data_IF_028832345401
#
_entry.id   IF_028832345401
#
_cell.length_a   1.000
_cell.length_b   1.000
_cell.length_c   1.000
_cell.angle_alpha   90.00
_cell.angle_beta   90.00
_cell.angle_gamma   90.00
#
_symmetry.space_group_name_H-M   'P 1'
#
loop_
_entity.id
_entity.type
_entity.pdbx_description
1 polymer ?
#
# COMPACT_ATOMS: atom_id res chain seq x y z
N UNK A 1 -31.16 -2.30 23.75
CA UNK A 1 -30.72 -0.49 23.23
C UNK A 1 -29.21 -0.41 23.81
N UNK A 2 -28.34 -0.74 24.78
CA UNK A 2 -27.04 -1.10 25.03
C UNK A 2 -26.07 -1.92 23.99
N UNK A 3 -26.33 -2.75 23.16
CA UNK A 3 -25.81 -3.57 22.74
C UNK A 3 -25.02 -2.66 21.03
N UNK A 4 -26.03 -1.76 20.95
CA UNK A 4 -26.26 -0.89 19.39
C UNK A 4 -25.37 0.20 20.04
N UNK A 5 -25.24 1.29 20.95
CA UNK A 5 -24.61 1.91 21.18
C UNK A 5 -22.98 1.54 21.04
N UNK A 6 -22.59 0.27 21.42
CA UNK A 6 -21.49 -0.29 21.86
C UNK A 6 -20.60 -0.25 20.02
N UNK A 7 -21.50 -0.69 19.19
CA UNK A 7 -21.29 -1.22 18.20
C UNK A 7 -20.83 -0.07 17.12
N UNK A 8 -21.66 1.18 17.63
CA UNK A 8 -21.81 2.50 17.01
C UNK A 8 -20.31 2.85 17.07
N UNK A 9 -19.99 3.25 18.84
CA UNK A 9 -19.04 4.06 18.87
C UNK A 9 -17.28 2.79 18.84
N UNK A 10 -17.72 1.89 18.63
CA UNK A 10 -16.45 1.12 17.85
C UNK A 10 -16.41 1.47 16.28
N UNK A 11 -17.57 1.40 15.64
CA UNK A 11 -16.75 2.04 14.39
C UNK A 11 -17.13 3.35 13.80
N UNK A 12 -17.30 4.13 14.71
CA UNK A 12 -17.56 5.95 14.61
C UNK A 12 -15.88 6.60 14.98
N UNK A 13 -15.66 5.68 16.63
CA UNK A 13 -14.33 6.32 17.38
C UNK A 13 -13.00 6.09 16.28
N UNK A 14 -12.58 5.21 15.48
CA UNK A 14 -11.70 5.13 14.78
C UNK A 14 -11.78 6.57 13.42
N UNK A 15 -13.10 6.53 12.52
CA UNK A 15 -13.22 7.64 11.79
C UNK A 15 -12.98 8.99 12.25
N UNK A 16 -13.84 9.09 13.74
CA UNK A 16 -13.62 10.28 13.89
C UNK A 16 -11.87 10.61 14.41
N UNK A 17 -11.07 9.88 15.22
CA UNK A 17 -10.12 9.86 15.64
C UNK A 17 -9.31 10.14 13.91
N UNK A 18 -9.41 9.34 12.82
CA UNK A 18 -8.87 9.85 11.26
C UNK A 18 -8.83 10.67 10.79
N UNK A 19 -10.13 11.38 11.17
CA UNK A 19 -10.17 12.43 10.57
C UNK A 19 -9.71 14.10 11.78
N UNK A 20 -9.71 13.72 13.23
CA UNK A 20 -8.89 14.96 13.89
C UNK A 20 -7.74 14.92 13.33
N UNK A 21 -7.11 13.55 13.47
CA UNK A 21 -5.19 13.47 13.01
C UNK A 21 -5.36 14.15 11.43
N UNK A 22 -6.29 13.95 10.27
CA UNK A 22 -5.92 14.49 9.42
C UNK A 22 -6.72 16.45 9.08
N UNK A 23 -7.17 16.52 10.25
CA UNK A 23 -7.52 17.95 10.19
C UNK A 23 -6.76 18.87 11.03
N UNK A 24 -5.95 18.07 12.25
CA UNK A 24 -4.43 18.44 12.96
C UNK A 24 -3.45 18.46 12.23
N UNK A 25 -3.04 17.55 11.25
CA UNK A 25 -2.57 17.94 10.20
C UNK A 25 -2.58 18.46 9.02
N UNK A 26 -3.17 19.04 8.85
CA UNK A 26 -4.26 19.82 7.58
C UNK A 26 -3.63 21.43 8.19
N UNK A 27 -4.02 21.42 9.63
CA UNK A 27 -3.77 22.71 10.49
C UNK A 27 -2.27 22.92 10.56
N UNK A 28 -1.68 22.12 11.05
CA UNK A 28 -0.53 21.83 10.87
C UNK A 28 0.64 22.35 10.04
N UNK A 29 0.47 22.05 8.78
CA UNK A 29 1.33 22.03 8.06
C UNK A 29 0.74 23.23 6.49
N UNK A 30 -0.73 23.35 6.70
CA UNK A 30 -1.25 24.48 5.63
C UNK A 30 -1.07 25.50 5.82
N UNK A 31 -0.25 26.30 4.87
CA UNK A 31 0.08 27.71 5.08
C UNK A 31 -0.80 28.39 3.86
N UNK A 32 -1.49 29.14 4.57
CA UNK A 32 -2.35 30.46 3.49
C UNK A 32 -1.65 30.84 2.33
N UNK A 33 -0.44 31.50 3.39
CA UNK A 33 0.63 31.93 2.39
C UNK A 33 1.10 31.12 0.89
N UNK A 34 1.68 30.03 1.41
CA UNK A 34 2.12 29.05 0.39
C UNK A 34 0.93 28.96 -0.58
N UNK A 35 -0.31 28.42 0.07
CA UNK A 35 -1.52 28.36 -1.04
C UNK A 35 -2.00 29.68 -1.63
N UNK A 36 -1.84 30.74 -1.35
CA UNK A 36 -1.66 31.65 -2.32
C UNK A 36 -0.88 32.04 -3.15
N UNK A 37 0.39 31.37 -2.88
CA UNK A 37 1.78 31.81 -4.04
C UNK A 37 1.59 30.60 -5.31
N UNK A 38 0.68 29.48 -5.46
CA UNK A 38 0.48 28.61 -6.07
C UNK A 38 -0.14 29.43 -7.43
N UNK A 39 0.32 29.36 -8.60
CA UNK A 39 0.27 29.72 -9.64
C UNK A 39 -1.04 28.84 -10.00
N UNK A 40 -2.63 29.20 -9.84
CA UNK A 40 -3.33 28.87 -10.33
C UNK A 40 -3.76 29.01 -11.63
N UNK A 41 -2.61 28.83 -12.77
CA UNK A 41 -2.35 28.51 -14.43
C UNK A 41 -3.92 27.38 -14.86
N UNK A 42 -3.82 27.43 -16.04
CA UNK A 42 -4.69 26.24 -16.95
C UNK A 42 -3.52 25.13 -16.85
N UNK A 43 -2.38 25.43 -16.47
CA UNK A 43 -1.62 24.16 -16.51
C UNK A 43 -1.38 23.52 -15.39
N UNK A 44 -1.54 23.69 -14.08
CA UNK A 44 -1.90 23.65 -12.89
C UNK A 44 -3.24 23.04 -12.20
N UNK A 45 -4.29 23.53 -12.96
CA UNK A 45 -5.24 23.27 -12.92
C UNK A 45 -5.68 21.58 -13.76
N UNK A 46 -4.96 21.09 -14.69
CA UNK A 46 -5.25 20.31 -15.30
C UNK A 46 -4.10 19.19 -14.93
N UNK A 47 -2.79 19.57 -14.41
CA UNK A 47 -2.21 19.11 -13.59
C UNK A 47 -2.93 17.88 -12.38
N UNK A 48 -3.36 18.96 -11.70
CA UNK A 48 -4.49 18.87 -10.32
C UNK A 48 -5.29 17.57 -10.96
N UNK A 49 -6.53 17.94 -11.99
CA UNK A 49 -7.45 17.02 -12.62
C UNK A 49 -6.35 16.05 -12.87
N UNK A 50 -5.56 15.92 -13.40
CA UNK A 50 -4.65 14.35 -13.67
C UNK A 50 -4.22 13.54 -12.85
N UNK A 51 -3.70 14.36 -11.55
CA UNK A 51 -3.73 13.66 -10.09
C UNK A 51 -4.85 13.09 -9.58
N UNK A 52 -5.90 13.39 -9.50
CA UNK A 52 -7.20 12.98 -9.15
C UNK A 52 -8.02 11.87 -10.20
N UNK A 53 -7.34 12.25 -11.27
CA UNK A 53 -7.53 10.85 -12.43
C UNK A 53 -6.76 9.64 -12.22
N UNK A 54 -5.78 10.18 -11.64
CA UNK A 54 -4.45 8.75 -11.06
C UNK A 54 -5.03 8.13 -9.61
N UNK A 55 -5.63 8.90 -8.22
CA UNK A 55 -6.31 8.26 -7.69
C UNK A 55 -7.76 7.73 -7.70
N UNK A 56 -8.56 8.07 -9.00
CA UNK A 56 -9.54 7.63 -9.18
C UNK A 56 -9.33 6.17 -9.82
N UNK A 57 -7.80 5.97 -10.84
CA UNK A 57 -7.65 4.89 -11.79
C UNK A 57 -7.25 3.92 -10.71
N UNK A 58 -6.58 4.51 -9.48
CA UNK A 58 -5.73 3.39 -9.00
C UNK A 58 -6.98 2.48 -7.65
N UNK A 59 -8.02 3.13 -7.25
CA UNK A 59 -8.93 3.06 -6.53
C UNK A 59 -9.48 1.89 -7.44
N UNK A 60 -9.98 2.34 -8.80
CA UNK A 60 -10.67 1.14 -9.70
C UNK A 60 -9.97 -0.04 -9.82
N UNK A 61 -8.67 -0.19 -10.03
CA UNK A 61 -7.41 -1.05 -9.46
C UNK A 61 -7.55 -2.23 -8.96
N UNK A 62 -7.70 -1.42 -7.31
CA UNK A 62 -7.75 -2.00 -6.10
C UNK A 62 -9.30 -2.57 -6.01
N UNK A 63 -10.11 -2.03 -6.43
CA UNK A 63 -11.57 -2.86 -6.43
C UNK A 63 -10.97 -4.21 -7.76
N UNK A 64 -10.86 -3.98 -8.45
CA UNK A 64 -10.98 -5.00 -9.71
C UNK A 64 -10.00 -6.12 -9.21
N UNK A 65 -8.81 -6.04 -8.63
CA UNK A 65 -8.48 -6.82 -7.74
C UNK A 65 -9.12 -7.97 -6.60
N UNK A 66 -9.50 -7.08 -5.82
CA UNK A 66 -10.39 -7.24 -5.04
C UNK A 66 -11.52 -8.74 -5.50
N UNK A 67 -11.96 -7.96 -6.50
CA UNK A 67 -13.37 -8.87 -7.45
C UNK A 67 -12.90 -10.20 -7.96
N UNK A 68 -11.44 -9.82 -8.50
CA UNK A 68 -10.84 -10.52 -9.02
C UNK A 68 -10.05 -12.21 -8.13
N UNK A 69 -9.93 -11.41 -6.84
CA UNK A 69 -9.44 -12.52 -6.03
C UNK A 69 -10.93 -13.29 -5.23
N UNK A 70 -12.04 -12.24 -4.91
CA UNK A 70 -13.11 -13.05 -4.50
C UNK A 70 -14.33 -13.81 -5.94
N UNK A 71 -13.38 -14.00 -6.88
CA UNK A 71 -13.86 -15.15 -8.06
C UNK A 71 -15.42 -14.21 -8.46
N UNK A 72 -15.60 -12.78 -8.45
CA UNK A 72 -16.63 -12.22 -9.09
C UNK A 72 -17.88 -12.50 -8.15
N UNK A 73 -17.76 -13.26 -7.14
CA UNK A 73 -18.65 -13.39 -6.18
C UNK A 73 -19.14 -12.09 -5.26
N UNK A 74 -17.97 -10.80 -5.22
CA UNK A 74 -18.68 -9.53 -4.48
C UNK A 74 -19.22 -8.97 -6.06
N UNK A 75 -20.25 -7.67 -5.82
CA UNK A 75 -20.61 -7.19 -6.59
C UNK A 75 -19.42 -5.95 -6.56
N UNK A 76 -19.54 -5.04 -7.64
CA UNK A 76 -18.49 -4.10 -7.55
C UNK A 76 -18.45 -3.23 -6.43
N UNK A 77 -19.47 -2.35 -5.65
CA UNK A 77 -19.67 -1.81 -4.59
C UNK A 77 -19.30 -2.08 -3.54
N UNK A 78 -19.44 -3.85 -3.53
CA UNK A 78 -19.16 -4.46 -2.44
C UNK A 78 -17.16 -4.55 -2.37
N UNK A 79 -16.87 -4.85 -2.96
CA UNK A 79 -15.18 -4.19 -3.27
C UNK A 79 -14.60 -2.86 -3.50
N UNK A 80 -15.39 -2.17 -3.95
CA UNK A 80 -15.03 -0.71 -3.82
C UNK A 80 -15.28 -0.44 -2.35
N UNK A 81 -16.09 -0.81 -1.59
CA UNK A 81 -16.52 -0.51 0.09
C UNK A 81 -15.34 -1.46 0.97
N UNK A 82 -14.68 -2.02 0.76
CA UNK A 82 -13.75 -3.11 0.94
C UNK A 82 -12.25 -2.49 1.35
N UNK A 83 -11.88 -1.82 -0.74
CA UNK A 83 -10.95 -1.11 -0.73
C UNK A 83 -10.47 0.43 -0.13
N UNK A 84 -12.05 0.87 0.05
CA UNK A 84 -11.64 2.05 0.42
C UNK A 84 -11.84 1.82 1.91
N UNK A 85 -12.11 1.05 3.03
CA UNK A 85 -12.27 0.68 3.98
C UNK A 85 -10.75 0.27 3.97
N UNK A 86 -9.70 -0.50 3.37
CA UNK A 86 -8.72 -0.83 3.51
C UNK A 86 -7.31 0.51 3.20
N UNK A 87 -8.06 1.41 2.63
CA UNK A 87 -7.36 2.50 2.49
C UNK A 87 -7.16 3.65 3.74
N UNK A 88 -8.81 3.94 4.29
CA UNK A 88 -8.89 4.54 5.57
C UNK A 88 -8.01 4.00 6.82
N UNK A 89 -8.39 2.58 7.00
CA UNK A 89 -7.33 1.65 7.70
C UNK A 89 -5.90 2.17 7.64
N UNK A 90 -5.19 1.73 6.55
CA UNK A 90 -4.09 2.41 5.85
C UNK A 90 -3.27 3.67 7.21
N UNK A 91 -3.74 4.42 6.56
CA UNK A 91 -4.08 5.82 7.24
C UNK A 91 -4.15 6.22 8.59
N UNK A 92 -4.51 4.93 9.60
CA UNK A 92 -4.43 4.86 10.63
C UNK A 92 -3.69 3.95 11.77
N UNK A 93 -3.62 3.22 10.86
CA UNK A 93 -2.85 1.90 11.45
C UNK A 93 -1.09 1.76 11.21
N UNK A 94 -0.54 1.33 12.00
CA UNK A 94 1.30 2.04 11.80
C UNK A 94 1.40 0.98 10.92
N UNK A 95 2.39 1.46 9.96
CA UNK A 95 2.74 0.57 8.67
C UNK A 95 1.86 0.70 7.31
N UNK A 96 2.48 0.54 6.60
CA UNK A 96 1.81 0.72 4.91
C UNK A 96 0.51 -0.80 5.02
N UNK A 97 1.20 -1.52 5.53
CA UNK A 97 0.48 -2.91 5.86
C UNK A 97 -0.83 -3.35 6.52
N UNK A 98 -0.94 -2.05 7.05
CA UNK A 98 -2.09 -2.09 8.25
C UNK A 98 -3.51 -2.13 7.58
N UNK A 99 -3.90 -1.44 6.75
CA UNK A 99 -5.04 -1.79 5.55
C UNK A 99 -5.31 -2.93 4.82
N UNK A 100 -4.39 -3.61 4.56
CA UNK A 100 -3.90 -4.61 3.68
C UNK A 100 -4.15 -6.16 5.00
N UNK A 101 -3.74 -5.70 6.19
CA UNK A 101 -4.35 -6.72 7.34
C UNK A 101 -5.46 -6.47 7.33
N UNK A 102 -5.92 -5.58 7.55
CA UNK A 102 -7.46 -5.37 8.18
C UNK A 102 -8.54 -5.88 6.97
N UNK A 103 -7.99 -6.41 5.73
CA UNK A 103 -9.13 -6.69 3.99
C UNK A 103 -9.71 -7.48 4.53
N UNK A 104 -9.26 -8.74 5.58
CA UNK A 104 -9.72 -10.03 5.63
C UNK A 104 -10.79 -9.88 6.59
N UNK A 105 -11.00 -8.70 7.34
CA UNK A 105 -11.67 -8.43 8.18
C UNK A 105 -13.23 -7.63 7.51
N UNK A 106 -12.76 -6.51 6.99
CA UNK A 106 -13.81 -6.22 6.06
C UNK A 106 -14.58 -7.39 4.66
N UNK A 107 -13.46 -8.52 4.03
CA UNK A 107 -13.92 -9.23 3.26
C UNK A 107 -15.15 -9.94 4.19
N UNK A 108 -14.97 -10.60 5.54
CA UNK A 108 -15.78 -10.99 6.50
C UNK A 108 -17.18 -10.28 6.59
N UNK A 109 -16.81 -8.90 6.77
CA UNK A 109 -18.69 -7.98 6.83
C UNK A 109 -19.04 -7.99 5.39
N UNK A 110 -18.45 -8.90 4.39
CA UNK A 110 -19.82 -8.55 2.99
C UNK A 110 -19.60 -10.21 2.73
N UNK A 111 -19.66 -11.18 3.80
CA UNK A 111 -20.05 -12.26 3.58
C UNK A 111 -18.84 -13.49 3.20
N UNK A 112 -17.52 -13.28 3.38
CA UNK A 112 -16.43 -13.97 2.73
C UNK A 112 -15.82 -14.76 4.25
N UNK A 113 -15.43 -15.90 4.10
CA UNK A 113 -15.14 -16.32 5.07
C UNK A 113 -14.02 -15.73 5.65
N UNK A 114 -13.54 -15.60 6.99
CA UNK A 114 -12.13 -15.49 7.36
C UNK A 114 -10.97 -15.96 6.96
N UNK A 115 -10.96 -16.84 6.99
CA UNK A 115 -10.03 -17.77 6.35
C UNK A 115 -9.88 -17.39 4.73
N UNK A 116 -10.46 -17.94 4.24
CA UNK A 116 -10.76 -17.23 2.42
C UNK A 116 -9.88 -15.39 2.38
N UNK A 117 -10.64 -14.50 3.20
CA UNK A 117 -10.08 -13.35 2.94
C UNK A 117 -8.68 -13.34 3.55
N UNK A 118 -8.07 -14.40 4.50
CA UNK A 118 -7.04 -13.90 4.48
C UNK A 118 -5.80 -14.92 4.23
N UNK A 119 -6.52 -15.36 2.96
CA UNK A 119 -5.92 -15.98 1.50
C UNK A 119 -5.82 -15.07 0.55
N UNK A 120 -6.98 -14.30 0.15
CA UNK A 120 -6.69 -12.98 -0.39
C UNK A 120 -5.89 -12.14 0.00
N UNK A 121 -5.99 -11.95 1.16
CA UNK A 121 -4.95 -10.71 1.76
C UNK A 121 -3.46 -11.17 1.35
N UNK A 122 -3.25 -12.12 1.90
CA UNK A 122 -1.65 -12.85 1.86
C UNK A 122 -1.35 -12.87 -0.13
N UNK A 123 -2.24 -13.06 -0.67
CA UNK A 123 -2.13 -13.06 -2.53
C UNK A 123 -1.78 -11.70 -2.62
N UNK A 124 -2.65 -10.82 -2.16
CA UNK A 124 -2.76 -9.31 -2.33
C UNK A 124 -1.38 -8.56 -2.26
N UNK A 125 -1.11 -9.57 -0.92
CA UNK A 125 0.64 -9.25 -0.15
C UNK A 125 1.83 -9.62 -1.22
N UNK A 126 1.64 -10.58 -1.74
CA UNK A 126 2.46 -11.42 -2.59
C UNK A 126 2.41 -10.53 -3.80
N UNK A 127 1.37 -9.83 -4.47
CA UNK A 127 1.42 -9.45 -5.95
C UNK A 127 1.82 -7.63 -5.64
N UNK A 128 1.45 -7.66 -4.90
CA UNK A 128 2.25 -5.81 -4.28
C UNK A 128 3.59 -5.79 -4.23
N UNK A 129 3.94 -6.91 -3.53
CA UNK A 129 5.49 -7.48 -3.11
C UNK A 129 6.15 -7.70 -4.76
N UNK A 130 5.37 -8.62 -5.43
CA UNK A 130 5.97 -8.78 -6.55
C UNK A 130 6.11 -7.91 -7.79
N UNK A 131 5.50 -6.54 -7.42
CA UNK A 131 5.46 -5.39 -8.46
C UNK A 131 6.38 -4.66 -7.64
N UNK A 132 6.93 -4.37 -6.60
CA UNK A 132 8.50 -4.02 -6.33
C UNK A 132 9.62 -4.86 -6.64
N UNK A 133 9.60 -6.24 -6.73
CA UNK A 133 10.55 -7.25 -6.84
C UNK A 133 10.46 -6.78 -8.45
N UNK A 134 9.81 -6.66 -9.25
CA UNK A 134 9.68 -6.70 -10.35
C UNK A 134 10.33 -5.38 -11.07
N UNK A 135 9.60 -4.39 -10.97
CA UNK A 135 9.99 -2.75 -11.27
C UNK A 135 11.11 -2.43 -10.53
N UNK A 136 11.64 -2.50 -9.53
CA UNK A 136 12.76 -2.09 -8.87
C UNK A 136 13.96 -2.54 -9.55
N UNK A 137 14.33 -3.59 -10.39
CA UNK A 137 15.63 -3.93 -11.21
C UNK A 137 15.65 -3.36 -12.44
N UNK A 138 14.13 -3.23 -13.30
CA UNK A 138 13.91 -2.20 -14.07
C UNK A 138 14.20 -1.20 -14.12
N UNK A 139 13.57 -0.12 -13.41
CA UNK A 139 13.75 0.60 -13.13
C UNK A 139 15.97 1.26 -12.61
N UNK A 140 16.24 0.34 -12.28
CA UNK A 140 17.39 0.50 -11.84
C UNK A 140 18.18 0.27 -13.44
N UNK A 141 17.64 -0.23 -14.12
CA UNK A 141 17.99 -0.30 -15.94
C UNK A 141 18.37 0.07 -16.21
N UNK A 142 17.45 1.36 -16.11
CA UNK A 142 17.00 2.45 -16.67
C UNK A 142 17.95 3.84 -16.37
N UNK A 143 17.53 3.52 -15.23
CA UNK A 143 18.03 5.42 -13.98
C UNK A 143 19.10 5.02 -13.41
N UNK A 144 20.35 5.53 -13.77
CA UNK A 144 21.37 5.73 -12.77
C UNK A 144 21.35 5.53 -11.43
N UNK A 145 21.49 4.81 -10.56
CA UNK A 145 21.44 4.48 -9.12
C UNK A 145 22.05 5.46 -8.27
N UNK A 146 22.90 6.49 -9.08
CA UNK A 146 23.25 7.70 -8.09
C UNK A 146 21.80 8.73 -8.35
N UNK A 147 21.29 8.95 -9.19
CA UNK A 147 20.10 9.84 -9.55
C UNK A 147 19.07 9.43 -8.52
N UNK A 148 18.66 8.06 -8.80
CA UNK A 148 17.51 7.81 -7.73
C UNK A 148 18.14 7.39 -6.10
N UNK A 149 19.11 7.48 -5.76
CA UNK A 149 19.59 7.65 -4.41
C UNK A 149 20.31 9.54 -3.87
N UNK A 150 20.36 10.34 -4.90
CA UNK A 150 20.71 11.79 -4.52
C UNK A 150 19.65 12.07 -3.36
N UNK A 151 20.28 12.61 -2.65
CA UNK A 151 20.08 13.41 -1.44
C UNK A 151 20.82 14.69 -1.56
N UNK A 152 19.33 15.60 -0.56
CA UNK A 152 20.02 16.76 0.03
C UNK A 152 21.00 17.35 1.08
N UNK A 153 21.09 16.16 1.35
CA UNK A 153 22.02 15.83 2.88
C UNK A 153 23.74 15.51 3.03
N UNK A 154 24.04 15.40 3.80
CA UNK A 154 25.19 14.85 4.16
C UNK A 154 25.64 13.58 3.94
N UNK A 155 26.85 13.10 2.71
CA UNK A 155 27.13 11.80 2.09
C UNK A 155 26.86 10.81 3.13
N UNK A 156 27.33 10.71 4.49
CA UNK A 156 26.84 9.33 5.47
C UNK A 156 25.27 9.10 5.73
N UNK A 157 24.63 10.51 5.28
CA UNK A 157 23.08 9.76 5.31
C UNK A 157 22.89 9.31 4.28
N UNK A 158 23.42 9.61 2.85
CA UNK A 158 22.85 9.53 1.59
C UNK A 158 23.11 7.43 1.62
N UNK A 159 24.66 7.31 2.28
CA UNK A 159 24.94 5.73 2.53
C UNK A 159 23.57 5.32 3.12
N UNK A 160 23.03 6.02 4.38
CA UNK A 160 22.19 4.98 5.12
C UNK A 160 20.88 4.79 4.78
N UNK A 161 20.63 5.35 3.61
CA UNK A 161 19.32 5.57 3.53
C UNK A 161 19.26 4.31 2.25
N UNK A 162 20.40 4.70 1.55
CA UNK A 162 20.70 3.42 0.31
C UNK A 162 21.24 1.84 1.00
N UNK A 163 21.60 2.02 2.23
CA UNK A 163 22.07 0.67 3.21
C UNK A 163 20.31 0.09 3.40
N UNK A 164 19.76 1.33 3.84
CA UNK A 164 18.23 0.84 4.91
C UNK A 164 17.57 0.10 3.42
N UNK A 165 17.47 1.20 2.01
CA UNK A 165 16.55 0.70 1.41
C UNK A 165 17.30 -0.89 0.99
N UNK A 166 18.15 -1.27 0.32
CA UNK A 166 18.71 -2.21 0.14
C UNK A 166 18.50 -4.00 1.03
N UNK A 167 18.26 -3.70 2.45
CA UNK A 167 18.02 -3.95 3.59
C UNK A 167 16.31 -4.43 3.34
N UNK A 168 15.38 -3.39 3.73
CA UNK A 168 14.54 -3.61 3.34
C UNK A 168 13.93 -4.39 2.05
N UNK A 169 14.48 -4.23 1.18
CA UNK A 169 14.26 -4.56 -0.58
C UNK A 169 14.60 -6.15 -0.14
N UNK A 170 15.19 -6.62 0.12
CA UNK A 170 16.17 -8.07 0.53
C UNK A 170 15.26 -8.78 1.09
N UNK A 171 14.28 -7.87 2.55
CA UNK A 171 13.02 -8.42 3.00
C UNK A 171 11.86 -8.66 2.43
N UNK A 172 11.43 -7.58 1.55
CA UNK A 172 10.61 -7.85 0.47
C UNK A 172 10.74 -8.92 -0.33
N UNK A 173 11.71 -8.91 -0.99
CA UNK A 173 12.41 -10.50 -1.93
C UNK A 173 12.18 -11.51 -0.91
N UNK A 174 12.50 -11.28 0.50
CA UNK A 174 12.68 -13.01 1.04
C UNK A 174 10.91 -13.27 1.37
N UNK A 175 10.45 -12.40 1.72
CA UNK A 175 8.77 -12.77 2.61
C UNK A 175 8.48 -12.86 0.82
N UNK A 176 8.15 -12.72 -0.38
CA UNK A 176 7.76 -12.75 -1.54
C UNK A 176 8.27 -13.97 -1.90
N UNK A 177 9.63 -14.72 -1.88
CA UNK A 177 9.64 -15.90 -2.02
C UNK A 177 9.48 -16.97 -1.22
N UNK A 178 9.25 -16.81 0.28
CA UNK A 178 8.45 -17.43 1.17
C UNK A 178 7.13 -17.48 1.09
N UNK A 179 6.14 -16.23 0.86
CA UNK A 179 4.62 -16.46 -0.04
C UNK A 179 4.35 -16.96 -1.13
N UNK A 180 5.29 -17.08 -1.57
CA UNK A 180 5.59 -18.23 -3.30
C UNK A 180 5.50 -19.13 -2.87
N UNK A 181 6.76 -19.71 -2.25
CA UNK A 181 6.66 -21.10 -1.73
C UNK A 181 5.82 -21.82 -0.74
N UNK A 182 4.69 -20.96 0.02
CA UNK A 182 4.02 -21.01 1.16
C UNK A 182 2.45 -21.40 -0.10
N UNK A 183 1.83 -20.55 -0.97
CA UNK A 183 1.14 -20.27 -1.49
C UNK A 183 1.10 -21.31 -2.95
N UNK A 184 2.39 -21.71 -3.34
CA UNK A 184 2.37 -22.58 -4.43
C UNK A 184 2.87 -23.73 -4.39
N UNK A 185 4.32 -23.98 -3.32
CA UNK A 185 4.51 -25.19 -3.11
C UNK A 185 4.09 -26.28 -2.17
N UNK A 186 4.16 -25.37 -0.86
CA UNK A 186 3.83 -26.23 -0.26
C UNK A 186 2.67 -25.23 0.91
N UNK A 187 1.34 -25.94 0.67
CA UNK A 187 0.47 -24.95 1.71
C UNK A 187 0.26 -24.98 3.02
N UNK A 188 0.82 -26.57 3.00
CA UNK A 188 0.67 -27.09 4.65
C UNK A 188 1.33 -25.99 5.72
N UNK A 189 2.87 -25.41 5.43
CA UNK A 189 3.58 -24.63 5.95
C UNK A 189 2.81 -23.26 6.66
N UNK A 190 1.98 -22.29 5.81
CA UNK A 190 1.09 -21.17 6.05
C UNK A 190 0.22 -21.70 6.95
N UNK A 191 -0.91 -23.07 6.64
CA UNK A 191 -1.76 -23.59 7.75
C UNK A 191 -0.88 -24.48 8.93
N UNK A 192 0.55 -24.53 9.00
CA UNK A 192 1.31 -25.20 9.57
C UNK A 192 1.31 -23.71 11.10
N UNK A 193 2.19 -22.98 10.37
CA UNK A 193 2.22 -21.66 11.03
C UNK A 193 0.77 -20.59 12.03
N UNK A 194 -0.29 -20.98 11.18
CA UNK A 194 -1.06 -20.63 11.63
C UNK A 194 -1.90 -21.26 13.17
N UNK A 195 -1.66 -23.18 12.62
CA UNK A 195 -1.91 -24.07 13.76
C UNK A 195 -0.90 -23.76 15.03
N UNK A 196 0.40 -23.32 14.69
CA UNK A 196 1.41 -23.12 15.81
C UNK A 196 0.95 -21.93 16.55
N UNK A 197 0.60 -20.48 16.02
CA UNK A 197 0.07 -19.38 16.38
C UNK A 197 -0.98 -19.79 17.38
N UNK A 198 -2.10 -20.40 16.95
CA UNK A 198 -3.31 -21.31 17.84
C UNK A 198 -2.66 -21.99 18.74
N UNK A 199 -1.48 -21.93 19.04
CA UNK A 199 -0.74 -23.29 19.96
C UNK A 199 -0.52 -22.44 21.40
N UNK A 200 -0.47 -20.83 20.83
CA UNK A 200 -0.40 -19.78 21.94
C UNK A 200 -1.33 -20.06 23.13
N UNK A 201 -0.76 -19.91 23.96
CA UNK A 201 -1.59 -20.07 25.49
C UNK A 201 -3.25 -19.18 25.55
N UNK A 202 -2.83 -18.21 24.89
CA UNK A 202 -3.79 -17.02 24.74
C UNK A 202 -4.72 -16.68 23.36
N UNK A 203 -4.72 -17.79 22.60
CA UNK A 203 -5.47 -18.21 21.48
C UNK A 203 -6.10 -19.47 21.25
N UNK A 204 -5.66 -20.16 22.57
CA UNK A 204 -5.80 -21.94 22.66
C UNK A 204 -7.34 -21.90 22.70
N UNK A 205 -8.16 -20.52 23.16
CA UNK A 205 -10.05 -20.84 23.04
C UNK A 205 -10.64 -20.48 21.85
N UNK A 206 -9.73 -20.09 20.66
CA UNK A 206 -10.06 -20.18 19.31
C UNK A 206 -9.86 -21.37 18.53
N UNK A 207 -9.26 -22.32 19.33
CA UNK A 207 -9.00 -23.96 18.56
C UNK A 207 -10.11 -24.40 17.83
N UNK A 208 -11.11 -24.48 18.02
CA UNK A 208 -12.12 -25.27 17.54
C UNK A 208 -12.48 -24.26 15.84
N UNK A 209 -12.26 -23.12 15.85
CA UNK A 209 -12.60 -22.21 14.86
C UNK A 209 -11.11 -22.15 14.01
N UNK A 210 -9.72 -22.51 14.17
CA UNK A 210 -8.95 -22.62 13.56
C UNK A 210 -8.79 -23.70 12.99
N UNK A 211 -8.98 -24.59 12.54
CA UNK A 211 -9.32 -25.69 11.81
C UNK A 211 -10.11 -25.78 10.31
N UNK A 212 -11.19 -24.76 10.77
CA UNK A 212 -12.24 -24.56 9.69
C UNK A 212 -11.88 -23.27 9.06
N UNK A 213 -10.87 -22.34 9.63
CA UNK A 213 -10.09 -21.02 9.29
C UNK A 213 -9.15 -21.60 8.14
N UNK A 214 -8.16 -22.41 8.68
CA UNK A 214 -7.19 -23.76 7.93
C UNK A 214 -8.06 -23.65 7.02
N UNK A 215 -8.96 -24.66 7.02
CA UNK A 215 -8.70 -25.43 5.63
C UNK A 215 -9.64 -24.32 4.63
N UNK A 216 -10.28 -23.01 5.03
CA UNK A 216 -11.15 -22.28 3.95
C UNK A 216 -9.89 -21.52 3.73
N UNK A 217 -8.55 -21.48 4.49
CA UNK A 217 -7.20 -20.58 3.71
C UNK A 217 -6.75 -21.65 2.52
N UNK A 218 -6.77 -22.95 2.77
CA UNK A 218 -5.85 -24.01 2.27
C UNK A 218 -7.02 -24.27 1.11
N UNK A 219 -8.03 -24.08 1.26
CA UNK A 219 -9.09 -24.80 -0.16
C UNK A 219 -9.59 -23.27 -0.93
N UNK A 220 -9.14 -22.08 -0.77
CA UNK A 220 -8.92 -20.69 -1.14
C UNK A 220 -7.38 -20.60 -1.94
N UNK A 221 -6.38 -21.15 -1.50
CA UNK A 221 -5.02 -20.79 -1.59
C UNK A 221 -5.16 -21.79 -3.10
N UNK A 222 -5.33 -23.23 -3.04
CA UNK A 222 -5.54 -24.06 -4.06
C UNK A 222 -6.31 -23.86 -4.81
N UNK A 223 -7.70 -23.09 -4.84
CA UNK A 223 -8.41 -22.57 -6.16
C UNK A 223 -8.00 -21.58 -6.72
N UNK A 224 -7.09 -20.42 -6.26
CA UNK A 224 -6.57 -19.45 -7.06
C UNK A 224 -5.68 -19.50 -7.58
N UNK A 225 -4.71 -20.81 -6.86
CA UNK A 225 -3.14 -21.60 -7.82
C UNK A 225 -3.75 -22.17 -9.17
N UNK A 226 -4.67 -22.99 -9.36
CA UNK A 226 -5.13 -23.46 -10.48
C UNK A 226 -5.51 -23.15 -11.11
N UNK A 227 -5.93 -21.45 -11.33
CA UNK A 227 -6.09 -20.56 -12.11
C UNK A 227 -5.18 -20.34 -13.20
N UNK A 228 -5.80 -19.89 -14.86
CA UNK A 228 -4.56 -20.30 -15.79
C UNK A 228 -3.65 -18.87 -15.43
N UNK A 229 -2.91 -19.04 -16.41
CA UNK A 229 -1.38 -17.93 -16.14
C UNK A 229 -1.99 -16.80 -16.57
N UNK A 230 -2.91 -16.50 -17.61
CA UNK A 230 -3.67 -15.44 -17.64
C UNK A 230 -4.57 -14.22 -17.14
N UNK A 231 -5.10 -15.43 -15.86
CA UNK A 231 -5.15 -14.57 -14.88
C UNK A 231 -4.57 -13.80 -13.63
N UNK A 232 -3.92 -14.59 -13.55
CA UNK A 232 -2.46 -13.82 -12.60
C UNK A 232 -1.85 -12.78 -13.50
N UNK A 233 -2.25 -12.99 -14.46
CA UNK A 233 -1.22 -11.91 -15.42
C UNK A 233 -2.51 -10.28 -15.36
N UNK A 234 -3.81 -10.69 -15.57
CA UNK A 234 -4.81 -9.85 -14.78
C UNK A 234 -4.36 -9.31 -13.83
N UNK A 235 -4.36 -9.99 -12.63
CA UNK A 235 -4.41 -9.88 -11.32
C UNK A 235 -2.79 -8.88 -11.10
N UNK A 236 -1.86 -9.06 -11.79
CA UNK A 236 -0.65 -8.59 -11.84
C UNK A 236 -0.80 -7.12 -12.61
N UNK A 237 -1.43 -7.48 -13.69
CA UNK A 237 -1.82 -5.69 -14.30
C UNK A 237 -2.43 -5.21 -13.23
N UNK A 238 -3.59 -5.36 -12.62
CA UNK A 238 -4.69 -4.37 -11.57
C UNK A 238 -3.62 -4.42 -10.84
N UNK A 239 -2.56 -5.07 -9.39
CA UNK A 239 -1.80 -4.20 -8.74
C UNK A 239 -0.91 -3.55 -9.43
N UNK A 240 -0.66 -3.50 -10.62
CA UNK A 240 0.92 -2.95 -11.65
C UNK A 240 0.37 -1.52 -11.80
N UNK A 241 -0.86 -1.53 -12.10
CA UNK A 241 -2.08 -0.54 -12.62
C UNK A 241 -2.14 0.81 -10.87
N UNK A 242 -2.80 -0.63 -10.12
CA UNK A 242 -2.89 0.29 -9.03
C UNK A 242 -1.41 1.08 -8.18
N UNK A 243 -0.15 0.74 -8.22
CA UNK A 243 0.82 1.23 -8.23
C UNK A 243 1.30 2.47 -8.94
N UNK A 244 1.60 1.87 -10.00
CA UNK A 244 1.62 3.21 -11.17
C UNK A 244 0.87 4.55 -11.14
N UNK A 245 -0.33 4.09 -10.94
CA UNK A 245 -1.23 5.51 -10.75
C UNK A 245 -1.35 5.96 -9.46
N UNK A 246 -0.50 5.15 -8.48
CA UNK A 246 -0.42 5.94 -6.98
C UNK A 246 0.98 7.25 -7.19
N UNK A 247 2.03 6.53 -7.90
CA UNK A 247 2.83 7.27 -8.04
C UNK A 247 2.99 8.08 -9.10
N UNK A 248 1.99 8.31 -10.12
CA UNK A 248 1.99 9.31 -10.88
C UNK A 248 1.16 10.69 -10.71
N UNK A 249 0.45 9.86 -9.53
CA UNK A 249 -0.29 11.27 -8.34
C UNK A 249 1.16 12.14 -7.90
N UNK A 250 2.33 11.82 -7.65
CA UNK A 250 3.13 12.41 -7.02
C UNK A 250 3.71 13.42 -8.29
N UNK A 251 3.59 12.73 -9.37
CA UNK A 251 4.26 12.74 -10.78
C UNK A 251 3.34 14.44 -10.97
N UNK A 252 1.73 13.93 -11.29
CA UNK A 252 1.29 15.10 -11.49
C UNK A 252 1.61 16.22 -11.03
N UNK A 253 1.71 16.28 -9.37
CA UNK A 253 1.39 17.24 -8.74
C UNK A 253 3.03 18.33 -8.88
N UNK A 254 4.00 17.53 -9.64
CA UNK A 254 5.35 17.82 -9.92
C UNK A 254 5.07 18.93 -10.91
N UNK A 255 4.10 18.21 -12.11
CA UNK A 255 3.92 18.75 -13.13
C UNK A 255 2.84 19.97 -12.92
N UNK A 256 2.21 20.43 -11.79
CA UNK A 256 1.73 21.25 -11.11
C UNK A 256 2.48 22.33 -10.45
N UNK A 257 3.16 21.65 -9.97
CA UNK A 257 4.20 23.16 -9.14
C UNK A 257 5.58 23.05 -9.79
N UNK A 258 6.08 22.46 -10.26
CA UNK A 258 7.94 22.46 -10.70
C UNK A 258 7.71 21.79 -12.15
N UNK A 259 7.56 22.62 -13.34
CA UNK A 259 7.83 21.94 -14.58
C UNK A 259 9.02 21.68 -14.96
N UNK A 260 9.99 21.61 -14.40
CA UNK A 260 11.47 21.49 -14.48
C UNK A 260 11.92 20.34 -13.61
N UNK A 261 11.60 19.77 -13.29
CA UNK A 261 11.64 18.33 -12.58
C UNK A 261 11.68 17.36 -13.77
N UNK A 262 12.65 16.26 -13.64
CA UNK A 262 12.55 14.97 -14.29
C UNK A 262 11.46 14.26 -13.96
N UNK A 263 10.31 13.76 -14.89
CA UNK A 263 9.56 13.13 -14.40
C UNK A 263 10.31 11.46 -14.10
N UNK A 264 10.96 10.98 -14.71
CA UNK A 264 11.49 9.85 -14.57
C UNK A 264 12.18 9.58 -13.02
N UNK A 265 12.69 10.42 -12.97
CA UNK A 265 13.40 10.58 -11.47
C UNK A 265 12.78 10.71 -10.43
N UNK A 266 11.71 11.48 -10.64
CA UNK A 266 10.42 11.56 -9.39
C UNK A 266 9.80 10.37 -9.40
N UNK A 267 9.44 9.78 -10.62
CA UNK A 267 8.50 8.50 -10.78
C UNK A 267 9.70 7.05 -9.96
N UNK A 268 11.01 7.52 -10.15
CA UNK A 268 11.68 5.99 -9.50
C UNK A 268 12.37 6.17 -7.99
N UNK A 269 11.89 7.93 -7.78
CA UNK A 269 12.78 8.24 -6.36
C UNK A 269 10.94 7.29 -5.23
N UNK A 270 9.87 7.32 -6.15
CA UNK A 270 8.81 6.99 -5.21
C UNK A 270 8.72 5.35 -4.97
N UNK A 271 9.90 4.70 -5.79
CA UNK A 271 10.17 2.80 -4.98
C UNK A 271 11.19 3.23 -4.09
N UNK A 272 12.02 4.04 -3.54
CA UNK A 272 13.03 4.20 -2.60
C UNK A 272 12.31 4.38 -1.34
N UNK A 273 10.82 5.92 -1.44
CA UNK A 273 10.35 6.48 -0.34
C UNK A 273 9.24 4.77 -0.01
N UNK A 274 8.44 4.65 -1.25
CA UNK A 274 7.97 3.39 -0.64
C UNK A 274 8.18 2.28 0.35
N UNK A 275 9.36 1.67 -0.66
CA UNK A 275 9.96 0.51 0.54
C UNK A 275 10.41 0.66 1.71
N UNK A 276 11.21 2.19 2.11
CA UNK A 276 11.56 2.85 3.22
C UNK A 276 10.59 2.74 4.26
N UNK A 277 8.71 2.92 3.56
CA UNK A 277 7.90 3.42 4.01
C UNK A 277 7.07 2.23 4.74
N UNK A 278 7.29 1.06 3.99
CA UNK A 278 7.15 -0.85 4.53
C UNK A 278 7.58 -0.39 5.76
N UNK A 279 9.18 -0.30 6.48
CA UNK A 279 9.37 -0.42 7.80
C UNK A 279 8.99 0.87 8.88
N UNK A 280 8.13 1.55 7.92
CA UNK A 280 7.54 2.61 9.01
C UNK A 280 6.60 2.36 10.48
N UNK A 281 7.19 2.97 11.45
CA UNK A 281 6.04 2.45 12.80
C UNK A 281 4.98 3.18 12.94
N UNK A 282 4.92 4.57 12.18
CA UNK A 282 4.34 5.19 12.31
C UNK A 282 2.29 5.13 11.03
N UNK A 283 1.72 6.05 11.78
CA UNK A 283 0.36 5.36 11.04
C UNK A 283 0.26 6.63 9.75
N UNK A 284 0.24 5.88 8.73
CA UNK A 284 0.25 6.03 7.40
C UNK A 284 1.83 6.85 7.13
N UNK A 285 2.90 6.22 7.70
CA UNK A 285 4.08 6.81 7.46
C UNK A 285 4.30 8.08 7.51
N UNK A 286 3.36 8.88 8.49
CA UNK A 286 3.55 10.28 8.79
C UNK A 286 5.08 10.28 9.78
N UNK A 287 5.76 11.62 8.99
CA UNK A 287 6.82 12.18 9.75
C UNK A 287 8.20 11.82 9.22
N UNK A 288 8.43 10.24 8.98
CA UNK A 288 8.82 9.65 8.05
C UNK A 288 8.90 10.05 6.45
N UNK A 289 7.60 9.65 5.86
CA UNK A 289 7.24 10.13 4.53
C UNK A 289 7.91 11.96 4.27
N UNK A 290 6.81 12.76 4.97
CA UNK A 290 7.44 14.25 4.79
C UNK A 290 9.00 14.37 4.72
N UNK A 291 9.66 13.76 6.12
CA UNK A 291 11.16 14.16 6.10
C UNK A 291 12.11 13.27 4.76
N UNK A 292 11.56 12.06 4.09
CA UNK A 292 11.92 11.47 2.95
C UNK A 292 11.49 12.48 1.97
N UNK A 293 10.32 13.12 1.71
CA UNK A 293 9.65 13.71 0.78
C UNK A 293 10.75 15.41 0.26
N UNK A 294 10.53 16.30 2.14
CA UNK A 294 11.74 17.15 1.87
C UNK A 294 13.18 16.83 1.45
N UNK A 295 13.97 16.05 1.90
CA UNK A 295 14.95 15.19 1.34
C UNK A 295 15.41 14.51 0.01
N UNK A 296 14.41 14.23 -0.34
CA UNK A 296 14.43 13.04 -1.77
C UNK A 296 14.25 14.30 -2.95
N UNK A 297 13.35 15.08 -2.68
CA UNK A 297 12.40 16.24 -3.69
C UNK A 297 12.76 17.52 -3.62
N UNK A 298 13.32 17.85 -2.41
CA UNK A 298 13.65 19.33 -2.18
C UNK A 298 15.02 19.90 -2.86
N UNK A 299 16.00 19.23 -3.26
CA UNK A 299 16.56 19.70 -4.56
C UNK A 299 16.30 19.51 -6.04
N UNK A 300 14.72 19.09 -6.26
CA UNK A 300 14.49 19.35 -7.37
C UNK A 300 13.14 20.44 -7.27
N UNK A 301 12.67 20.44 -6.38
CA UNK A 301 11.38 21.95 -6.08
C UNK A 301 12.26 23.29 -6.20
N UNK A 302 13.68 22.97 -5.95
CA UNK A 302 14.55 24.43 -5.85
C UNK A 302 15.58 24.50 -7.38
N UNK A 303 14.88 24.14 -8.12
CA UNK A 303 15.36 24.99 -9.64
C UNK A 303 15.37 26.32 -9.57
N UNK A 304 16.43 26.57 -9.48
CA UNK A 304 17.02 28.01 -9.68
C UNK A 304 16.28 29.24 -8.94
N UNK A 305 16.52 29.61 -8.06
CA UNK A 305 16.45 30.91 -7.41
C UNK A 305 17.97 31.06 -6.90
N UNK A 306 19.27 30.79 -7.74
CA UNK A 306 20.44 32.05 -7.38
C UNK A 306 20.23 32.88 -8.92
#
# INVERSE_FOLDING_TARGET
MAKTSGIILKTIAPVVIGLAVVAWLFAREFSIEAFRSIPLDGNAAGAVALAVMCVVVRQCGLTWRFRLFTLEKLTWWKCLRVSLLCDFTSAITPGTAGGSALSMVFLKSEGVPLGRGTAIMLITMLLDNAFFVVACPLIFLFIPGGEIFAFSGAGAFQMGVRTAFWIVYGGICAVSLFLVFGIFVNPGIIGGMVRWVFRLRWLRRWRDGAEKFTSDMALTGTTLRHRPASWWGLAFLATALTWTARFCVVNSLFLAFSYAAPQTIVFARQFVVWTLLFISPTPGGSGLSEWLFANYYGGLLGGDRS
#
